data_IF_349900397562
#
_entry.id   IF_349900397562
#
_cell.length_a   1.000
_cell.length_b   1.000
_cell.length_c   1.000
_cell.angle_alpha   90.00
_cell.angle_beta   90.00
_cell.angle_gamma   90.00
#
_symmetry.space_group_name_H-M   'P 1'
#
loop_
_entity.id
_entity.type
_entity.pdbx_description
1 polymer ?
#
# COMPACT_ATOMS: atom_id res chain seq x y z
N UNK A 1 -16.70 -22.73 -0.97
CA UNK A 1 -16.44 -22.02 -2.04
C UNK A 1 -15.11 -21.00 -1.25
N UNK A 2 -14.91 -20.19 -1.30
CA UNK A 2 -14.47 -19.25 -1.42
C UNK A 2 -14.07 -18.24 -2.37
N UNK A 3 -14.83 -17.22 -1.72
CA UNK A 3 -14.98 -16.20 -2.03
C UNK A 3 -13.97 -15.83 -2.03
N UNK A 4 -12.90 -16.07 -1.45
CA UNK A 4 -11.70 -15.62 -1.58
C UNK A 4 -10.73 -15.38 -2.37
N UNK A 5 -11.46 -15.88 -4.00
CA UNK A 5 -11.30 -16.16 -5.08
C UNK A 5 -11.15 -14.55 -5.52
N UNK A 6 -11.69 -13.49 -4.90
CA UNK A 6 -11.45 -12.29 -5.65
C UNK A 6 -10.26 -11.95 -6.08
N UNK A 7 -10.22 -11.75 -7.51
CA UNK A 7 -9.09 -11.03 -8.11
C UNK A 7 -8.80 -9.69 -8.07
N UNK A 8 -7.93 -8.75 -7.24
CA UNK A 8 -7.58 -7.48 -7.70
C UNK A 8 -6.28 -7.68 -8.39
N UNK A 9 -6.23 -6.39 -9.48
CA UNK A 9 -5.03 -6.64 -9.45
C UNK A 9 -3.49 -6.71 -8.72
N UNK A 10 -3.40 -6.43 -8.00
CA UNK A 10 -2.74 -6.99 -7.25
C UNK A 10 -2.30 -8.08 -6.40
N UNK A 11 -3.16 -9.02 -6.15
CA UNK A 11 -3.72 -10.30 -5.78
C UNK A 11 -3.21 -10.97 -7.14
N UNK A 12 -3.52 -10.78 -8.37
CA UNK A 12 -3.28 -11.17 -9.75
C UNK A 12 -2.02 -11.47 -10.22
N UNK A 13 -1.13 -10.23 -10.20
CA UNK A 13 -0.10 -9.62 -9.96
C UNK A 13 0.85 -11.00 -9.09
N UNK A 14 0.90 -11.16 -7.69
CA UNK A 14 1.66 -11.54 -6.68
C UNK A 14 1.43 -12.86 -7.28
N UNK A 15 0.17 -13.18 -7.56
CA UNK A 15 0.14 -14.61 -8.20
C UNK A 15 0.50 -15.23 -9.21
N UNK A 16 0.72 -14.35 -10.24
CA UNK A 16 1.61 -14.47 -11.50
C UNK A 16 2.69 -14.76 -11.20
N UNK A 17 3.32 -13.73 -10.45
CA UNK A 17 4.90 -14.05 -10.00
C UNK A 17 5.18 -14.99 -8.73
N UNK A 18 4.38 -15.98 -8.45
CA UNK A 18 4.29 -16.90 -7.73
C UNK A 18 4.85 -16.50 -6.23
N UNK A 19 4.78 -15.10 -6.13
CA UNK A 19 5.08 -14.79 -4.69
C UNK A 19 4.55 -15.59 -3.62
N UNK A 20 5.01 -15.61 -2.17
CA UNK A 20 4.13 -16.02 -1.40
C UNK A 20 3.87 -15.22 -0.36
N UNK A 21 2.05 -15.07 -0.25
CA UNK A 21 1.94 -13.95 0.44
C UNK A 21 -0.07 -14.74 1.17
N UNK A 22 -0.62 -14.05 1.95
CA UNK A 22 -1.78 -14.35 2.49
C UNK A 22 -2.43 -12.94 2.23
N UNK A 23 -3.87 -13.76 2.00
CA UNK A 23 -4.38 -12.35 2.04
C UNK A 23 -5.54 -12.35 3.25
N UNK A 24 -6.15 -11.09 3.97
CA UNK A 24 -7.13 -10.96 4.60
C UNK A 24 -8.01 -10.11 4.48
N UNK A 25 -9.00 -10.65 4.44
CA UNK A 25 -10.50 -9.89 4.40
C UNK A 25 -11.04 -9.75 5.62
N UNK A 26 -11.25 -8.32 5.67
CA UNK A 26 -11.50 -7.66 6.96
C UNK A 26 -12.87 -6.54 6.60
N UNK A 27 -13.80 -6.71 5.29
CA UNK A 27 -14.99 -6.01 4.76
C UNK A 27 -16.09 -6.13 6.00
N UNK A 28 -16.14 -7.29 6.62
CA UNK A 28 -17.70 -7.51 7.45
C UNK A 28 -17.29 -7.28 8.63
N UNK A 29 -15.73 -6.68 8.83
CA UNK A 29 -15.87 -6.59 10.28
C UNK A 29 -16.16 -4.69 10.97
N UNK A 30 -16.10 -4.14 9.30
CA UNK A 30 -16.55 -2.53 9.37
C UNK A 30 -15.65 -1.69 10.55
N UNK A 31 -14.46 -2.27 10.05
CA UNK A 31 -13.02 -1.39 10.91
C UNK A 31 -12.38 -0.73 9.48
N UNK A 32 -12.17 0.66 10.02
CA UNK A 32 -11.69 1.71 8.99
C UNK A 32 -10.38 2.07 9.51
N UNK A 33 -10.04 2.43 10.35
CA UNK A 33 -8.84 3.08 10.52
C UNK A 33 -7.76 1.90 11.26
N UNK A 34 -6.63 1.92 10.72
CA UNK A 34 -5.55 1.18 10.85
C UNK A 34 -5.55 0.56 11.95
N UNK A 35 -5.77 1.20 13.20
CA UNK A 35 -5.89 0.11 14.30
C UNK A 35 -7.32 -0.64 14.76
N UNK A 36 -7.91 -0.27 13.99
CA UNK A 36 -9.11 -1.37 13.84
C UNK A 36 -8.77 -2.45 13.36
N UNK A 37 -8.80 -2.12 11.72
CA UNK A 37 -7.85 -3.10 10.91
C UNK A 37 -7.18 -4.05 11.67
N UNK A 38 -5.91 -3.66 12.40
CA UNK A 38 -5.35 -4.71 12.38
C UNK A 38 -6.13 -5.24 14.16
N UNK A 39 -6.64 -4.82 14.69
CA UNK A 39 -7.20 -5.72 15.60
C UNK A 39 -8.42 -6.41 15.29
N UNK A 40 -9.48 -6.13 14.11
CA UNK A 40 -10.27 -7.45 13.22
C UNK A 40 -9.31 -8.67 12.62
N UNK A 41 -8.00 -8.43 12.30
CA UNK A 41 -7.25 -8.94 11.86
C UNK A 41 -6.30 -10.18 12.91
N UNK A 42 -6.02 -9.52 13.99
CA UNK A 42 -5.31 -10.28 14.70
C UNK A 42 -3.70 -9.68 14.73
N UNK A 43 -3.38 -8.68 14.19
CA UNK A 43 -2.26 -8.57 13.63
C UNK A 43 -1.66 -6.93 14.55
N UNK A 44 -0.55 -7.06 14.71
CA UNK A 44 0.22 -5.83 15.22
C UNK A 44 0.18 -4.46 14.62
N UNK A 45 -0.35 -3.95 14.53
CA UNK A 45 -0.55 -2.52 14.42
C UNK A 45 0.76 -1.93 13.33
N UNK A 46 2.05 -2.13 14.04
CA UNK A 46 3.11 -1.30 13.52
C UNK A 46 3.09 -2.33 12.12
N UNK A 47 2.92 -3.62 11.93
CA UNK A 47 2.89 -4.30 10.76
C UNK A 47 2.49 -3.70 9.38
N UNK A 48 1.06 -2.79 9.83
CA UNK A 48 0.52 -2.35 8.81
C UNK A 48 0.63 -0.82 8.04
N UNK A 49 1.37 -1.13 6.82
CA UNK A 49 1.51 -0.11 5.98
C UNK A 49 0.53 0.41 4.96
N UNK A 50 0.61 2.00 4.75
CA UNK A 50 -0.15 2.31 3.62
C UNK A 50 0.70 2.91 2.46
N UNK A 51 0.01 3.08 1.82
CA UNK A 51 0.57 3.08 0.41
C UNK A 51 0.05 4.63 0.19
N UNK A 52 1.13 5.46 -0.44
CA UNK A 52 1.15 6.95 -0.79
C UNK A 52 1.52 7.50 -1.99
N UNK A 53 0.85 7.93 -2.71
CA UNK A 53 1.09 8.27 -4.18
C UNK A 53 1.29 9.73 -4.30
N UNK A 54 2.37 9.93 -4.55
CA UNK A 54 3.33 11.52 -4.56
C UNK A 54 3.51 12.00 -5.70
N UNK A 55 3.44 13.37 -5.45
CA UNK A 55 4.02 13.95 -7.52
C UNK A 55 5.61 14.46 -6.78
N UNK A 56 6.41 14.67 -8.27
CA UNK A 56 7.74 15.19 -7.32
C UNK A 56 7.47 16.80 -8.08
N UNK A 57 8.29 17.91 -7.72
CA UNK A 57 8.37 18.94 -8.84
C UNK A 57 8.39 18.87 -9.88
N UNK A 58 9.18 18.16 -10.20
CA UNK A 58 9.41 17.62 -11.71
C UNK A 58 7.94 17.12 -12.23
N UNK A 59 7.31 16.30 -12.33
CA UNK A 59 6.13 15.32 -12.26
C UNK A 59 6.24 14.63 -12.62
N UNK A 60 7.10 13.77 -11.88
CA UNK A 60 7.68 12.12 -11.96
C UNK A 60 6.40 12.15 -10.73
N UNK A 61 6.36 10.56 -10.48
CA UNK A 61 5.31 9.49 -9.51
C UNK A 61 6.19 9.20 -8.82
N UNK A 62 5.75 9.08 -7.46
CA UNK A 62 7.04 7.65 -6.71
C UNK A 62 6.09 7.08 -5.98
N UNK A 63 5.58 6.17 -5.36
CA UNK A 63 4.93 5.38 -4.40
C UNK A 63 5.95 5.48 -2.90
N UNK A 64 5.40 5.93 -1.62
CA UNK A 64 5.81 5.55 -0.78
C UNK A 64 4.85 4.81 0.35
N UNK A 65 5.32 3.07 1.12
CA UNK A 65 4.60 2.96 2.37
C UNK A 65 5.49 2.99 3.49
N UNK A 66 4.70 3.61 3.87
CA UNK A 66 4.67 4.16 5.66
C UNK A 66 3.97 3.31 6.66
N UNK A 67 4.55 3.37 7.39
CA UNK A 67 3.38 2.75 9.22
C UNK A 67 2.41 3.72 8.72
N UNK A 68 1.16 2.63 8.79
CA UNK A 68 -0.21 3.34 8.29
C UNK A 68 -0.43 4.47 9.55
N UNK A 69 -0.10 4.55 10.86
CA UNK A 69 -0.50 5.53 11.40
C UNK A 69 0.81 7.03 11.96
N UNK A 70 1.48 6.83 10.86
CA UNK A 70 2.44 8.26 10.67
C UNK A 70 2.17 8.51 9.52
N UNK A 71 2.75 9.65 9.58
CA UNK A 71 2.79 10.36 7.99
C UNK A 71 3.69 10.86 7.46
N UNK A 72 3.51 11.14 5.69
CA UNK A 72 4.97 10.63 5.31
C UNK A 72 5.84 12.03 5.53
N UNK A 73 7.25 12.22 6.08
CA UNK A 73 7.50 13.60 6.13
C UNK A 73 7.99 13.63 4.54
N UNK A 74 7.74 14.75 3.96
CA UNK A 74 7.62 15.38 2.87
C UNK A 74 9.03 15.55 2.63
N UNK A 75 9.28 16.19 3.19
CA UNK A 75 11.12 16.73 2.97
C UNK A 75 11.74 15.67 2.83
N UNK A 76 11.84 14.71 3.80
CA UNK A 76 12.92 13.38 3.57
C UNK A 76 12.42 12.85 2.38
N UNK A 77 11.26 12.83 2.21
CA UNK A 77 10.84 11.88 0.77
C UNK A 77 11.68 12.35 -0.55
N UNK A 78 11.45 13.84 -0.84
CA UNK A 78 12.36 14.46 -1.93
C UNK A 78 13.43 14.15 -1.44
N UNK A 79 14.16 14.43 -0.61
CA UNK A 79 15.73 13.83 -0.53
C UNK A 79 15.78 12.55 -1.35
N UNK A 80 15.43 11.33 -0.92
CA UNK A 80 15.18 10.46 -0.47
C UNK A 80 15.31 9.97 -2.58
N UNK A 81 14.46 10.89 -2.70
CA UNK A 81 13.83 10.50 -4.43
C UNK A 81 14.84 11.37 -5.20
N UNK A 82 15.44 12.38 -5.09
CA UNK A 82 16.07 13.26 -5.41
C UNK A 82 15.33 14.66 -6.23
N UNK A 83 13.86 14.59 -5.66
CA UNK A 83 12.90 15.68 -6.20
C UNK A 83 13.16 17.28 -5.00
N UNK A 84 12.76 18.28 -5.81
CA UNK A 84 13.30 19.26 -4.55
C UNK A 84 12.27 19.51 -4.10
N UNK A 85 10.90 19.33 -4.52
CA UNK A 85 9.67 18.94 -3.33
C UNK A 85 8.86 18.02 -3.76
N UNK A 86 8.03 17.41 -3.14
CA UNK A 86 7.45 16.43 -3.07
C UNK A 86 5.58 16.91 -2.51
N UNK A 87 4.38 16.88 -3.38
CA UNK A 87 3.39 16.74 -2.64
C UNK A 87 2.55 15.54 -2.90
N UNK A 88 1.16 15.19 -2.31
CA UNK A 88 0.75 14.45 -2.04
C UNK A 88 -0.31 14.78 -3.38
N UNK A 89 -0.37 13.26 -3.98
CA UNK A 89 -1.43 13.27 -5.16
C UNK A 89 -2.64 13.44 -5.18
N UNK A 90 -3.72 14.14 -5.82
CA UNK A 90 -4.87 14.52 -5.39
C UNK A 90 -5.59 13.13 -5.49
N UNK A 91 -6.84 12.91 -4.92
CA UNK A 91 -7.42 12.25 -4.65
C UNK A 91 -8.34 11.52 -6.39
N UNK A 92 -8.68 12.71 -6.38
CA UNK A 92 -9.20 12.35 -8.02
C UNK A 92 -8.45 11.94 -9.29
N UNK A 93 -7.13 12.36 -9.13
CA UNK A 93 -6.21 11.79 -10.18
C UNK A 93 -5.30 10.27 -9.53
N UNK A 94 -6.03 9.75 -8.52
CA UNK A 94 -4.91 8.58 -8.48
C UNK A 94 -6.01 7.17 -9.31
N UNK A 95 -6.99 7.16 -9.37
CA UNK A 95 -7.63 6.45 -10.47
C UNK A 95 -7.01 5.90 -11.56
N UNK A 96 -7.26 7.44 -12.09
CA UNK A 96 -6.84 7.52 -13.40
C UNK A 96 -5.52 6.93 -13.52
N UNK A 97 -4.23 7.25 -12.46
CA UNK A 97 -2.88 6.91 -12.83
C UNK A 97 -2.82 5.87 -12.22
N UNK A 98 -3.25 4.99 -11.19
CA UNK A 98 -2.88 4.05 -10.26
C UNK A 98 -3.82 2.60 -10.81
N UNK A 99 -5.13 2.78 -11.37
CA UNK A 99 -5.96 2.29 -11.53
C UNK A 99 -6.75 1.44 -9.69
N UNK A 100 -6.29 2.38 -9.38
CA UNK A 100 -6.86 2.07 -7.96
C UNK A 100 -7.67 3.19 -6.76
N UNK A 101 -8.69 2.74 -6.14
CA UNK A 101 -8.85 4.23 -5.30
C UNK A 101 -8.47 4.70 -3.87
N UNK A 102 -8.51 5.61 -3.28
CA UNK A 102 -8.10 6.15 -2.00
C UNK A 102 -8.45 4.96 -0.69
N UNK A 103 -7.75 4.70 -0.08
CA UNK A 103 -7.90 3.67 0.79
C UNK A 103 -7.95 2.38 0.66
N UNK A 104 -7.85 1.84 -0.76
CA UNK A 104 -7.75 0.64 -1.53
C UNK A 104 -6.76 0.56 -2.38
N UNK A 105 -5.60 1.69 -2.72
CA UNK A 105 -4.57 1.79 -2.99
C UNK A 105 -3.22 0.53 -2.59
N UNK A 106 -3.19 -0.23 -3.73
CA UNK A 106 -1.88 -1.17 -3.34
C UNK A 106 -0.43 -0.92 -3.99
N UNK A 107 0.66 -1.22 -3.37
CA UNK A 107 1.70 -0.48 -4.46
C UNK A 107 1.49 -1.41 -5.31
N UNK A 108 1.32 -3.11 -5.15
CA UNK A 108 1.37 -4.15 -6.71
C UNK A 108 0.26 -3.16 -7.32
N UNK A 109 0.92 -4.14 -8.30
CA UNK A 109 -0.23 -4.19 -9.98
C UNK A 109 -0.77 -2.54 -10.05
N UNK A 110 -0.19 -1.31 -10.06
CA UNK A 110 -0.63 -0.62 -11.06
C UNK A 110 -0.70 -0.46 -12.04
N UNK A 111 -1.26 0.34 -12.28
CA UNK A 111 -1.19 0.66 -14.18
C UNK A 111 -0.28 0.57 -14.95
N UNK A 112 0.61 1.67 -14.06
CA UNK A 112 2.19 1.84 -14.16
C UNK A 112 3.46 1.78 -13.30
N UNK A 113 4.91 1.33 -13.32
CA UNK A 113 5.63 1.20 -12.36
C UNK A 113 5.71 2.32 -12.14
N UNK A 114 6.24 2.65 -10.50
CA UNK A 114 6.43 4.03 -9.92
C UNK A 114 7.72 3.44 -9.24
N UNK A 115 8.81 4.59 -9.00
CA UNK A 115 9.86 4.06 -8.08
C UNK A 115 8.92 4.13 -6.50
N UNK A 116 9.11 3.10 -5.79
CA UNK A 116 8.78 2.63 -5.00
C UNK A 116 9.59 2.19 -3.36
N UNK A 117 9.32 3.18 -2.35
CA UNK A 117 10.33 3.29 -1.04
C UNK A 117 9.50 2.90 -0.08
N UNK A 118 10.23 2.37 0.64
CA UNK A 118 9.39 1.41 1.88
C UNK A 118 10.12 1.87 3.15
N UNK A 119 9.49 2.29 4.05
CA UNK A 119 9.80 3.15 5.56
C UNK A 119 11.33 1.65 6.06
N UNK A 120 12.12 1.95 6.56
CA UNK A 120 12.66 1.11 7.16
C UNK A 120 12.64 0.53 7.82
N UNK A 121 11.45 0.89 8.89
CA UNK A 121 10.40 0.22 9.80
C UNK A 121 10.07 -1.15 9.58
N UNK A 122 10.42 -1.42 8.17
CA UNK A 122 9.32 -2.52 7.90
C UNK A 122 10.85 -3.61 7.56
N UNK A 123 12.00 -3.46 7.49
CA UNK A 123 12.76 -4.54 7.88
C UNK A 123 12.69 -5.17 9.42
N UNK A 124 12.00 -4.57 10.20
CA UNK A 124 11.94 -5.71 11.46
C UNK A 124 10.81 -6.36 11.39
N UNK A 125 10.36 -6.98 10.79
CA UNK A 125 9.37 -7.71 10.20
C UNK A 125 9.61 -8.94 9.15
N UNK A 126 9.03 -10.16 9.79
CA UNK A 126 9.48 -10.76 8.79
C UNK A 126 8.49 -10.64 7.38
N UNK A 127 7.11 -10.20 7.49
CA UNK A 127 5.88 -9.40 6.80
C UNK A 127 5.43 -8.53 7.07
N UNK A 128 5.23 -7.89 6.27
CA UNK A 128 4.47 -6.77 6.72
C UNK A 128 3.30 -6.69 5.61
N UNK A 129 1.95 -5.83 6.31
CA UNK A 129 0.94 -5.74 4.96
C UNK A 129 0.84 -4.63 5.08
N UNK A 130 -0.38 -4.59 3.68
CA UNK A 130 -0.96 -3.09 2.68
C UNK A 130 -1.85 -3.55 1.96
N UNK A 131 -2.85 -2.74 1.44
CA UNK A 131 -3.81 -2.57 0.85
C UNK A 131 -3.92 -3.78 -0.33
N UNK A 132 -4.85 -4.74 -0.42
CA UNK A 132 -5.06 -5.56 -1.56
C UNK A 132 -5.26 -5.54 -2.78
N UNK A 133 -5.88 -3.61 -2.73
CA UNK A 133 -6.26 -3.76 -3.84
C UNK A 133 -7.56 -2.79 -3.86
N UNK A 134 -8.42 -3.05 -2.99
CA UNK A 134 -9.07 -2.57 -2.40
C UNK A 134 -9.82 -2.45 -1.20
N UNK A 135 -11.04 -1.64 -0.97
CA UNK A 135 -11.05 -1.36 0.97
C UNK A 135 -11.46 -2.61 1.24
N UNK A 136 -10.89 -2.96 2.46
CA UNK A 136 -11.86 -4.29 2.83
C UNK A 136 -10.84 -5.61 2.46
N UNK A 137 -9.82 -5.40 2.06
CA UNK A 137 -8.66 -6.13 1.24
C UNK A 137 -6.89 -6.01 2.12
N UNK A 138 -6.60 -7.20 3.00
CA UNK A 138 -4.92 -6.38 3.16
C UNK A 138 -3.74 -7.59 2.19
N UNK A 139 -3.30 -7.54 1.78
CA UNK A 139 -2.59 -8.54 1.98
C UNK A 139 -0.86 -8.18 2.64
N UNK A 140 -0.28 -9.61 2.96
CA UNK A 140 0.62 -9.85 3.97
C UNK A 140 1.73 -10.49 3.19
N UNK A 141 2.71 -9.50 3.27
CA UNK A 141 3.86 -10.71 2.76
C UNK A 141 4.89 -9.96 2.89
N UNK A 142 6.27 -10.88 2.43
CA UNK A 142 7.63 -10.17 2.87
C UNK A 142 8.13 -9.26 1.90
N UNK A 143 9.44 -8.70 2.18
CA UNK A 143 9.70 -7.68 1.32
C UNK A 143 10.54 -7.82 -0.08
N UNK A 144 10.36 -9.04 0.11
CA UNK A 144 11.16 -10.18 -0.97
C UNK A 144 10.70 -9.46 -2.54
#
# INVERSE_FOLDING_TARGET
MKKTEEKTNAVRLLTQKKLRFQTHDYTESGAVSAVEVAQALGQEPLRMFKTLVTEGRSGAHYVFLVPAQTELDLKKAAAVVGEKSIAMLKSKDLLPLTGYIHGGCSPVGMKKLFPTVIDKSAAQFDTILFSGGRIGLQVETGLD
#
